data_IF_209410945230
#
_entry.id   IF_209410945230
#
_cell.length_a   1.000
_cell.length_b   1.000
_cell.length_c   1.000
_cell.angle_alpha   90.00
_cell.angle_beta   90.00
_cell.angle_gamma   90.00
#
_symmetry.space_group_name_H-M   'P 1'
#
loop_
_entity.id
_entity.type
_entity.pdbx_description
1 polymer ?
#
# COMPACT_ATOMS: atom_id res chain seq x y z
N UNK A 1 -8.63 -18.72 -12.43
CA UNK A 1 -8.88 -19.19 -11.89
C UNK A 1 -8.83 -18.69 -10.49
N UNK A 2 -9.43 -18.00 -9.64
CA UNK A 2 -9.32 -18.24 -8.14
C UNK A 2 -8.33 -17.97 -7.29
N UNK A 3 -7.29 -16.74 -7.51
CA UNK A 3 -5.93 -17.21 -6.66
C UNK A 3 -6.27 -15.86 -5.51
N UNK A 4 -7.44 -15.38 -5.64
CA UNK A 4 -7.22 -14.36 -4.80
C UNK A 4 -7.36 -14.33 -2.90
N UNK A 5 -7.68 -15.47 -2.86
CA UNK A 5 -7.72 -15.73 -0.99
C UNK A 5 -5.69 -15.81 -1.24
N UNK A 6 -4.89 -16.76 -2.15
CA UNK A 6 -3.95 -16.69 -1.73
C UNK A 6 -2.96 -15.30 -1.96
N UNK A 7 -3.41 -14.26 -2.58
CA UNK A 7 -2.87 -12.79 -2.74
C UNK A 7 -3.04 -12.47 -1.61
N UNK A 8 -4.29 -12.27 -1.04
CA UNK A 8 -4.70 -11.73 -0.25
C UNK A 8 -3.80 -11.76 1.61
N UNK A 9 -3.66 -13.43 1.55
CA UNK A 9 -2.82 -13.94 2.57
C UNK A 9 -1.43 -13.52 2.60
N UNK A 10 -0.75 -13.28 1.42
CA UNK A 10 0.97 -12.96 0.69
C UNK A 10 0.69 -11.65 1.45
N UNK A 11 -0.61 -11.22 0.76
CA UNK A 11 -0.17 -9.69 0.94
C UNK A 11 -0.57 -9.13 2.45
N UNK A 12 -1.47 -10.07 3.48
CA UNK A 12 -1.17 -9.96 4.82
C UNK A 12 -0.06 -10.58 5.32
N UNK A 13 0.75 -11.44 5.36
CA UNK A 13 2.43 -11.82 5.65
C UNK A 13 3.60 -10.71 5.11
N UNK A 14 2.90 -9.78 3.77
CA UNK A 14 3.89 -8.78 3.48
C UNK A 14 3.50 -7.65 4.31
N UNK A 15 2.55 -7.29 5.10
CA UNK A 15 2.63 -6.34 6.10
C UNK A 15 2.63 -6.22 7.14
N UNK A 16 2.70 -7.69 7.56
CA UNK A 16 3.27 -8.09 9.06
C UNK A 16 4.62 -8.31 9.04
N UNK A 17 5.40 -8.72 8.11
CA UNK A 17 6.88 -8.13 7.98
C UNK A 17 7.78 -7.39 8.27
N UNK A 18 6.77 -6.33 8.69
CA UNK A 18 7.48 -4.89 8.87
C UNK A 18 8.62 -4.39 8.00
N UNK A 19 8.85 -5.10 6.80
CA UNK A 19 9.85 -4.63 5.95
C UNK A 19 8.69 -3.62 4.96
N UNK A 20 9.38 -2.43 5.17
CA UNK A 20 9.22 -1.47 4.09
C UNK A 20 9.21 -1.48 2.75
N UNK A 21 9.67 -2.16 2.24
CA UNK A 21 9.79 -2.74 0.92
C UNK A 21 8.81 -3.35 0.18
N UNK A 22 8.32 -4.74 1.05
CA UNK A 22 7.46 -5.18 1.34
C UNK A 22 5.88 -5.15 1.20
N UNK A 23 5.89 -4.01 2.21
CA UNK A 23 4.65 -3.04 2.56
C UNK A 23 4.35 -2.00 1.21
N UNK A 24 5.42 -1.37 0.37
CA UNK A 24 5.62 -0.33 -1.02
C UNK A 24 4.86 -1.55 -2.14
N UNK A 25 5.31 -2.88 -2.16
CA UNK A 25 4.97 -3.94 -3.05
C UNK A 25 3.36 -3.75 -2.74
N UNK A 26 2.80 -4.42 -1.83
CA UNK A 26 1.13 -4.14 -1.79
C UNK A 26 0.45 -2.85 -1.97
N UNK A 27 0.89 -1.46 -1.77
CA UNK A 27 0.87 -0.18 -1.98
C UNK A 27 -0.02 -0.35 -3.35
N UNK A 28 1.61 -0.22 -4.29
CA UNK A 28 1.20 -0.38 -5.63
C UNK A 28 0.89 -1.17 -6.39
N UNK A 29 0.89 -2.54 -5.98
CA UNK A 29 -0.16 -3.77 -6.82
C UNK A 29 -1.37 -3.50 -6.49
N UNK A 30 -1.71 -3.26 -5.13
CA UNK A 30 -3.71 -2.96 -4.99
C UNK A 30 -3.91 -1.76 -5.58
N UNK A 31 -3.02 -0.47 -5.51
CA UNK A 31 -3.50 0.76 -6.00
C UNK A 31 -3.40 1.13 -7.40
N UNK A 32 -2.89 0.29 -8.05
CA UNK A 32 -3.00 -0.11 -9.49
C UNK A 32 -4.12 -1.39 -10.24
N UNK A 33 -4.12 -1.76 -9.18
CA UNK A 33 -5.78 -2.86 -9.51
C UNK A 33 -6.70 -1.94 -9.26
N UNK A 34 -6.76 -1.15 -8.34
CA UNK A 34 -8.39 -0.16 -8.18
C UNK A 34 -8.38 0.45 -9.00
N UNK A 35 -7.39 1.04 -9.59
CA UNK A 35 -7.54 1.82 -11.17
C UNK A 35 -7.96 1.20 -12.33
N UNK A 36 -7.69 0.02 -12.92
CA UNK A 36 -7.57 -1.20 -13.92
C UNK A 36 -9.18 -1.83 -13.38
N UNK A 37 -9.46 -2.65 -12.48
CA UNK A 37 -11.08 -3.12 -12.58
C UNK A 37 -11.27 -2.88 -10.88
N UNK A 38 -11.27 -2.05 -9.74
CA UNK A 38 -11.67 -1.68 -9.09
C UNK A 38 -10.67 -3.34 -7.70
N UNK A 39 -11.08 -2.40 -6.66
CA UNK A 39 -10.84 -3.33 -5.41
C UNK A 39 -11.95 -3.83 -4.49
N UNK A 40 -12.47 -5.10 -4.22
CA UNK A 40 -12.93 -5.55 -2.59
C UNK A 40 -12.91 -4.67 -1.54
N UNK A 41 -14.18 -4.36 -1.00
CA UNK A 41 -14.28 -3.37 0.36
C UNK A 41 -12.72 -4.22 1.36
N UNK A 42 -12.00 -5.41 1.72
CA UNK A 42 -10.92 -6.33 2.34
C UNK A 42 -9.83 -5.44 1.42
N UNK A 43 -9.49 -5.53 0.20
CA UNK A 43 -8.42 -5.04 -0.80
C UNK A 43 -8.72 -3.46 -0.21
N UNK A 44 -9.66 -2.86 -0.15
CA UNK A 44 -9.17 -0.93 -0.05
C UNK A 44 -9.57 -1.21 1.34
N UNK A 45 -9.74 -1.87 2.41
CA UNK A 45 -9.40 -1.75 3.79
C UNK A 45 -7.21 -1.92 3.94
N UNK A 46 -7.02 -2.99 3.23
CA UNK A 46 -5.73 -3.51 3.14
C UNK A 46 -5.24 -2.18 2.35
N UNK A 47 -5.38 -1.68 1.53
CA UNK A 47 -4.49 -0.65 0.32
C UNK A 47 -4.66 0.95 1.73
N UNK A 48 -5.51 0.98 2.31
CA UNK A 48 -5.54 2.33 3.30
C UNK A 48 -4.51 2.05 4.33
N UNK A 49 -4.51 0.81 4.97
CA UNK A 49 -3.86 0.49 5.89
C UNK A 49 -2.03 0.60 5.36
N UNK A 50 -1.64 -0.21 4.57
CA UNK A 50 -0.64 -0.39 3.63
C UNK A 50 -0.25 1.32 3.42
N UNK A 51 -0.80 2.09 2.72
CA UNK A 51 -0.54 3.42 2.90
C UNK A 51 -0.19 4.27 3.88
N UNK A 52 -1.10 4.31 4.97
CA UNK A 52 -0.89 4.69 6.04
C UNK A 52 0.72 4.41 6.79
N UNK A 53 0.80 2.76 6.92
CA UNK A 53 2.17 2.27 6.85
C UNK A 53 3.44 3.16 6.18
N UNK A 54 3.15 3.10 5.44
CA UNK A 54 4.68 3.43 4.16
C UNK A 54 4.53 5.39 4.35
N UNK A 55 3.18 6.20 4.59
CA UNK A 55 3.45 7.37 4.75
C UNK A 55 4.14 7.68 5.97
N UNK A 56 3.47 6.73 7.15
CA UNK A 56 4.73 7.03 8.29
C UNK A 56 5.95 6.68 8.48
N UNK A 57 6.67 5.69 7.61
CA UNK A 57 7.82 5.93 7.86
C UNK A 57 8.55 6.32 6.75
N UNK A 58 7.81 6.88 5.36
CA UNK A 58 8.59 8.17 4.50
C UNK A 58 8.40 9.48 5.49
N UNK A 59 7.52 9.65 6.21
CA UNK A 59 7.27 10.58 7.01
C UNK A 59 8.65 10.98 8.03
N UNK A 60 8.87 10.04 8.47
CA UNK A 60 10.00 9.64 9.53
C UNK A 60 11.47 9.85 8.53
N UNK A 61 11.50 8.97 7.25
CA UNK A 61 12.74 9.19 6.99
C UNK A 61 12.86 10.71 6.03
N UNK A 62 12.10 11.29 6.23
CA UNK A 62 12.41 12.72 5.16
C UNK A 62 12.36 13.50 6.27
N UNK A 63 11.94 13.23 7.87
CA UNK A 63 11.89 14.13 8.66
C UNK A 63 10.95 15.70 7.99
N UNK A 64 9.29 14.60 7.55
CA UNK A 64 8.48 15.78 7.15
C UNK A 64 7.50 15.68 8.01
N UNK A 65 5.60 16.16 7.95
CA UNK A 65 4.99 15.77 7.92
C UNK A 65 4.14 14.82 7.19
N UNK A 66 3.27 13.92 8.08
CA UNK A 66 2.29 12.82 6.89
C UNK A 66 1.98 13.20 6.08
N UNK A 67 1.03 14.44 5.60
CA UNK A 67 0.30 15.45 4.30
C UNK A 67 1.80 15.47 3.14
N UNK A 68 2.44 15.69 3.50
CA UNK A 68 3.61 16.01 2.19
C UNK A 68 4.48 14.92 2.36
N UNK A 69 4.44 13.59 3.30
CA UNK A 69 4.32 12.63 2.68
C UNK A 69 3.67 11.56 2.00
N UNK A 70 1.92 11.72 2.41
CA UNK A 70 1.16 11.56 1.83
C UNK A 70 0.85 11.93 0.24
N UNK A 71 1.09 13.36 -0.15
CA UNK A 71 1.14 13.50 -1.52
C UNK A 71 2.54 13.27 -2.27
N UNK A 72 3.53 13.21 -1.68
CA UNK A 72 4.41 12.69 -2.59
C UNK A 72 4.53 10.94 -2.62
N UNK A 73 4.01 10.34 -1.99
CA UNK A 73 3.53 9.11 -2.39
C UNK A 73 2.32 9.31 -3.53
N UNK A 74 1.48 9.76 -3.30
CA UNK A 74 0.19 10.20 -4.44
C UNK A 74 1.00 10.54 -5.78
N UNK A 75 2.05 11.46 -5.69
CA UNK A 75 2.59 12.04 -7.08
C UNK A 75 2.90 10.58 -7.68
N UNK A 76 3.93 9.95 -7.08
CA UNK A 76 4.57 8.61 -7.78
C UNK A 76 3.87 7.54 -8.20
N UNK A 77 2.93 7.36 -7.21
CA UNK A 77 1.98 6.52 -7.64
C UNK A 77 1.34 7.20 -8.73
N UNK A 78 0.78 8.04 -9.12
CA UNK A 78 0.23 8.83 -10.16
C UNK A 78 1.16 8.55 -11.41
N UNK A 79 2.26 8.16 -11.08
CA UNK A 79 3.55 8.48 -12.49
C UNK A 79 3.60 7.46 -13.15
#
# INVERSE_FOLDING_TARGET
PTNWSRRYKANLEKLASGDVIKVSEVVRDLWRRDQDRGLSAGEKRMLAKARQILISELALAEKTDEEKASNVLDEVLAS
#
